data_IF_049552254005
#
_entry.id   IF_049552254005
#
_cell.length_a   1.000
_cell.length_b   1.000
_cell.length_c   1.000
_cell.angle_alpha   90.00
_cell.angle_beta   90.00
_cell.angle_gamma   90.00
#
_symmetry.space_group_name_H-M   'P 1'
#
loop_
_entity.id
_entity.type
_entity.pdbx_description
1 polymer ?
#
# COMPACT_ATOMS: atom_id res chain seq x y z
N UNK A 1 -24.92 12.08 14.48
CA UNK A 1 -24.48 13.00 14.04
C UNK A 1 -23.34 13.28 12.98
N UNK A 2 -23.51 14.02 11.92
CA UNK A 2 -22.63 14.31 11.27
C UNK A 2 -21.16 14.46 11.56
N UNK A 3 -20.22 13.57 10.75
CA UNK A 3 -18.60 14.07 11.42
C UNK A 3 -17.92 14.61 10.22
N UNK A 4 -16.79 15.26 10.13
CA UNK A 4 -16.33 16.21 9.19
C UNK A 4 -14.98 15.03 9.55
N UNK A 5 -14.71 14.31 8.07
CA UNK A 5 -13.42 13.38 8.32
C UNK A 5 -12.22 13.64 7.49
N UNK A 6 -11.02 13.74 7.62
CA UNK A 6 -10.20 14.11 6.82
C UNK A 6 -8.88 12.48 6.54
N UNK A 7 -8.59 12.37 5.26
CA UNK A 7 -8.18 11.34 4.86
C UNK A 7 -6.68 11.61 4.47
N UNK A 8 -5.83 11.57 5.26
CA UNK A 8 -4.50 12.02 4.56
C UNK A 8 -3.74 10.62 3.97
N UNK A 9 -3.25 10.25 2.73
CA UNK A 9 -2.23 9.64 1.51
C UNK A 9 -1.19 10.14 1.16
N UNK A 10 -0.36 9.38 0.47
CA UNK A 10 0.75 9.63 -0.05
C UNK A 10 0.47 9.60 -1.31
N UNK A 11 -0.31 9.26 -2.03
CA UNK A 11 -0.55 8.73 -3.30
C UNK A 11 -2.27 8.97 -3.44
N UNK A 12 -2.21 9.42 -4.76
CA UNK A 12 -4.20 9.64 -5.06
C UNK A 12 -4.65 8.40 -5.74
N UNK A 13 -3.57 7.43 -6.50
CA UNK A 13 -4.01 6.24 -6.68
C UNK A 13 -4.29 4.87 -5.73
N UNK A 14 -3.75 5.48 -4.27
CA UNK A 14 -4.01 4.45 -3.42
C UNK A 14 -5.41 4.44 -2.46
N UNK A 15 -6.10 6.45 -2.84
CA UNK A 15 -7.13 6.74 -2.60
C UNK A 15 -8.54 6.07 -2.73
N UNK A 16 -8.20 6.06 -4.45
CA UNK A 16 -8.90 5.33 -5.31
C UNK A 16 -8.94 3.65 -5.16
N UNK A 17 -8.38 3.17 -5.26
CA UNK A 17 -8.15 1.95 -5.65
C UNK A 17 -8.24 1.13 -4.30
N UNK A 18 -7.54 1.37 -3.27
CA UNK A 18 -7.66 0.74 -1.74
C UNK A 18 -8.89 1.48 -0.58
N UNK A 19 -9.19 2.77 -0.96
CA UNK A 19 -10.12 3.15 -0.14
C UNK A 19 -11.52 3.90 -0.25
N UNK A 20 -11.84 3.80 -1.54
CA UNK A 20 -13.01 4.51 -2.41
C UNK A 20 -13.90 3.71 -1.59
N UNK A 21 -14.12 2.49 -1.07
CA UNK A 21 -15.25 1.53 -0.61
C UNK A 21 -16.02 2.26 0.48
N UNK A 22 -14.66 2.94 1.28
CA UNK A 22 -14.02 3.36 2.81
C UNK A 22 -14.85 4.78 2.51
N UNK A 23 -14.69 5.23 1.82
CA UNK A 23 -15.01 7.05 1.29
C UNK A 23 -16.35 6.65 1.40
N UNK A 24 -16.93 5.78 0.16
CA UNK A 24 -18.31 5.65 -0.55
C UNK A 24 -19.26 5.85 0.81
N UNK A 25 -18.85 4.32 2.12
CA UNK A 25 -19.42 4.18 2.97
C UNK A 25 -19.52 5.74 3.55
N UNK A 26 -18.62 6.00 4.01
CA UNK A 26 -18.86 7.22 4.76
C UNK A 26 -19.32 8.36 4.83
N UNK A 27 -19.79 8.75 3.37
CA UNK A 27 -20.54 9.30 2.49
C UNK A 27 -21.98 8.93 2.46
N UNK A 28 -22.01 7.56 2.50
CA UNK A 28 -23.20 7.37 2.50
C UNK A 28 -23.89 6.79 4.19
N UNK A 29 -23.02 7.27 4.91
CA UNK A 29 -23.68 7.35 6.23
C UNK A 29 -23.87 8.94 6.81
N UNK A 30 -23.38 9.51 5.45
CA UNK A 30 -24.13 11.25 6.19
C UNK A 30 -22.71 11.88 6.30
N UNK A 31 -21.30 11.46 6.60
CA UNK A 31 -20.35 12.14 6.68
C UNK A 31 -20.03 13.10 5.76
N UNK A 32 -18.86 14.14 6.05
CA UNK A 32 -18.15 14.98 4.88
C UNK A 32 -16.98 14.16 5.20
N UNK A 33 -16.34 13.98 3.91
CA UNK A 33 -14.78 13.87 3.67
C UNK A 33 -14.12 14.38 2.76
N UNK A 34 -13.05 14.76 3.41
CA UNK A 34 -11.95 15.38 2.70
C UNK A 34 -10.33 14.60 2.35
N UNK A 35 -10.05 14.45 1.35
CA UNK A 35 -9.16 13.63 1.09
C UNK A 35 -7.75 15.05 0.69
N UNK A 36 -6.86 14.45 1.43
CA UNK A 36 -5.70 15.48 1.76
C UNK A 36 -4.49 14.56 0.62
N UNK A 37 -4.16 15.02 -0.35
CA UNK A 37 -3.12 14.12 -1.42
C UNK A 37 -2.16 14.80 -1.43
N UNK A 38 -0.37 14.88 -2.30
CA UNK A 38 0.40 15.61 -2.69
C UNK A 38 0.04 15.94 -3.67
N UNK A 39 0.90 17.59 -3.67
CA UNK A 39 0.58 18.76 -4.72
C UNK A 39 1.00 17.95 -6.11
N UNK A 40 2.03 16.77 -6.25
CA UNK A 40 2.10 16.35 -7.49
C UNK A 40 1.21 15.77 -8.25
N UNK A 41 0.34 15.12 -7.33
CA UNK A 41 -0.79 14.16 -8.05
C UNK A 41 -1.86 15.15 -8.31
N UNK A 42 -1.65 16.61 -8.32
CA UNK A 42 -2.91 17.60 -8.84
C UNK A 42 -2.85 17.39 -10.71
N UNK A 43 -1.90 16.64 -11.31
CA UNK A 43 -2.15 16.70 -12.98
C UNK A 43 -2.67 15.85 -13.53
N UNK A 44 -3.33 14.53 -12.22
CA UNK A 44 -4.19 13.29 -12.53
C UNK A 44 -6.01 14.07 -12.64
N UNK A 45 -6.03 14.68 -13.69
CA UNK A 45 -7.43 15.15 -13.77
C UNK A 45 -8.62 13.91 -13.37
N UNK A 46 -8.74 13.22 -14.25
CA UNK A 46 -9.38 11.91 -13.85
C UNK A 46 -9.57 11.09 -12.36
N UNK A 47 -8.88 11.49 -12.33
CA UNK A 47 -8.60 10.69 -10.75
C UNK A 47 -8.88 11.54 -9.61
N UNK A 48 -8.71 12.93 -9.36
CA UNK A 48 -9.16 13.74 -8.98
C UNK A 48 -11.20 14.24 -9.86
N UNK A 49 -11.42 14.09 -10.61
CA UNK A 49 -12.61 13.87 -11.23
C UNK A 49 -13.43 12.61 -10.67
N UNK A 50 -13.05 11.99 -10.13
CA UNK A 50 -13.49 10.39 -9.79
C UNK A 50 -13.70 10.95 -8.22
N UNK A 51 -13.10 11.71 -7.26
CA UNK A 51 -13.24 11.21 -6.38
C UNK A 51 -14.77 12.08 -6.00
N UNK A 52 -14.22 13.70 -6.68
CA UNK A 52 -15.06 14.47 -6.27
C UNK A 52 -16.59 14.16 -6.82
N UNK A 53 -16.96 13.30 -7.49
CA UNK A 53 -17.66 12.64 -8.53
C UNK A 53 -18.80 11.77 -7.15
N UNK A 54 -17.81 11.65 -5.92
CA UNK A 54 -17.94 10.78 -4.81
C UNK A 54 -18.75 11.70 -4.04
N UNK A 55 -18.46 13.11 -4.18
CA UNK A 55 -18.76 13.90 -3.40
C UNK A 55 -17.57 14.48 -2.05
N UNK A 56 -16.54 13.76 -2.50
CA UNK A 56 -15.30 14.23 -1.80
C UNK A 56 -14.56 15.29 -1.53
N UNK A 57 -14.27 16.18 -0.83
CA UNK A 57 -14.09 18.01 -0.97
C UNK A 57 -12.38 17.33 -0.90
N UNK A 58 -11.66 17.59 -2.00
CA UNK A 58 -9.83 17.25 -2.52
C UNK A 58 -9.35 18.73 -1.79
N UNK A 59 -8.11 18.51 -1.35
CA UNK A 59 -7.07 19.10 -0.83
C UNK A 59 -6.13 19.13 -1.02
N UNK A 60 -4.53 19.74 -1.42
CA UNK A 60 -3.17 18.83 -1.73
C UNK A 60 -2.16 19.48 -0.55
N UNK A 61 -1.38 18.80 -0.43
CA UNK A 61 -0.32 18.97 0.71
C UNK A 61 1.19 18.95 -0.22
N UNK A 62 2.19 19.59 0.55
CA UNK A 62 3.56 19.03 0.22
C UNK A 62 4.15 17.57 0.94
N UNK A 63 4.76 16.98 -0.27
CA UNK A 63 5.31 15.89 0.28
C UNK A 63 6.29 15.01 -0.19
N UNK A 64 7.31 15.34 0.46
CA UNK A 64 8.51 14.34 -0.31
C UNK A 64 8.34 12.79 0.07
N UNK A 65 7.63 12.20 -0.94
CA UNK A 65 7.84 10.63 -1.03
C UNK A 65 8.65 9.65 -0.06
N UNK A 66 9.43 9.72 -1.56
CA UNK A 66 10.85 9.01 -0.68
C UNK A 66 12.02 9.91 -0.54
N UNK A 67 13.24 9.46 0.18
CA UNK A 67 14.19 9.65 0.73
C UNK A 67 13.85 10.27 2.16
N UNK A 68 15.07 10.92 3.13
CA UNK A 68 15.24 11.82 4.08
C UNK A 68 15.57 12.66 4.17
N UNK A 69 14.62 13.95 3.67
CA UNK A 69 15.74 15.21 3.39
C UNK A 69 14.91 15.95 4.86
N UNK A 70 15.58 16.70 5.94
CA UNK A 70 14.63 16.95 7.28
C UNK A 70 13.84 18.26 6.41
N UNK A 71 13.85 19.21 5.91
CA UNK A 71 14.17 20.40 5.20
C UNK A 71 12.36 20.06 4.50
N UNK A 72 12.40 19.20 3.68
CA UNK A 72 11.53 18.38 2.76
C UNK A 72 10.39 18.03 3.71
N UNK A 73 10.78 17.22 4.66
CA UNK A 73 9.89 16.95 5.67
C UNK A 73 9.09 17.77 6.74
N UNK A 74 9.91 18.50 7.28
CA UNK A 74 9.22 19.72 7.95
C UNK A 74 8.16 20.11 7.02
N UNK A 75 8.68 20.94 6.02
CA UNK A 75 7.49 21.48 4.39
C UNK A 75 6.42 20.82 4.88
N UNK A 76 6.53 19.23 4.46
CA UNK A 76 5.58 18.30 4.42
C UNK A 76 4.66 18.13 5.77
N UNK A 77 5.45 18.51 7.35
CA UNK A 77 5.13 18.52 8.58
C UNK A 77 4.00 19.66 8.74
N UNK A 78 4.49 21.11 8.32
CA UNK A 78 4.12 22.40 8.26
C UNK A 78 2.65 22.57 7.32
N UNK A 79 2.83 21.58 5.78
CA UNK A 79 1.65 22.01 5.17
C UNK A 79 0.56 21.24 5.70
N UNK A 80 0.51 19.66 6.47
CA UNK A 80 -0.53 19.22 7.05
C UNK A 80 -1.35 19.93 8.06
N UNK A 81 -0.10 19.90 8.93
CA UNK A 81 -0.95 21.28 9.98
C UNK A 81 -1.57 22.28 9.44
N UNK A 82 -1.04 23.16 8.85
CA UNK A 82 -2.03 24.10 8.02
C UNK A 82 -3.34 23.78 6.90
N UNK A 83 -3.54 22.53 6.89
CA UNK A 83 -4.70 21.90 6.11
C UNK A 83 -5.63 21.68 7.23
N UNK A 84 -5.17 21.24 8.29
CA UNK A 84 -5.48 20.72 9.71
C UNK A 84 -6.72 21.79 10.45
N UNK A 85 -5.73 22.74 10.20
CA UNK A 85 -6.10 24.28 10.94
C UNK A 85 -6.87 24.54 10.15
N UNK A 86 -7.06 24.72 8.82
CA UNK A 86 -8.49 25.10 7.75
C UNK A 86 -9.37 24.51 7.68
N UNK A 87 -9.29 22.94 7.40
CA UNK A 87 -10.19 22.08 7.60
C UNK A 87 -11.31 21.52 9.37
N UNK A 88 -10.61 22.26 10.44
CA UNK A 88 -11.11 21.51 11.45
C UNK A 88 -12.03 20.24 11.27
N UNK A 89 -11.22 19.08 11.00
CA UNK A 89 -12.04 18.24 10.97
C UNK A 89 -12.01 17.51 12.24
N UNK A 90 -12.93 16.57 12.56
CA UNK A 90 -13.81 15.79 13.84
C UNK A 90 -12.36 14.69 13.75
N UNK A 91 -12.42 14.30 12.74
CA UNK A 91 -11.38 13.01 12.72
C UNK A 91 -10.34 12.96 11.67
N UNK A 92 -9.10 12.50 11.85
CA UNK A 92 -8.30 12.34 10.74
C UNK A 92 -7.73 10.86 10.72
N UNK A 93 -7.78 10.26 9.57
CA UNK A 93 -6.80 8.89 9.42
C UNK A 93 -6.03 9.19 8.51
N UNK A 94 -5.06 8.76 8.43
CA UNK A 94 -3.63 8.78 8.08
C UNK A 94 -3.15 7.50 7.50
N UNK A 95 -2.35 7.23 6.42
CA UNK A 95 -2.21 5.90 5.98
C UNK A 95 -0.83 5.68 5.26
N UNK A 96 0.17 4.84 5.31
CA UNK A 96 1.40 5.10 4.91
C UNK A 96 2.55 5.87 6.03
N UNK A 97 3.79 5.65 5.58
CA UNK A 97 4.84 5.81 6.90
C UNK A 97 4.66 7.86 6.72
N UNK A 98 4.96 8.44 6.47
CA UNK A 98 4.95 9.78 6.03
C UNK A 98 3.59 10.74 6.49
N UNK A 99 2.48 10.45 6.01
CA UNK A 99 1.15 11.10 6.47
C UNK A 99 1.22 10.60 8.23
N UNK A 100 1.24 9.05 8.27
CA UNK A 100 0.79 9.01 9.72
C UNK A 100 2.04 9.63 10.44
N UNK A 101 3.13 9.69 10.38
CA UNK A 101 3.95 10.47 11.17
C UNK A 101 4.07 11.75 11.49
N UNK A 102 3.37 12.61 10.57
CA UNK A 102 3.51 13.73 10.08
C UNK A 102 2.19 14.72 10.83
N UNK A 103 1.05 13.52 10.51
CA UNK A 103 -0.49 13.82 10.81
C UNK A 103 -0.33 14.03 12.57
N UNK A 104 0.25 12.48 12.82
CA UNK A 104 0.46 12.27 14.35
C UNK A 104 0.87 13.35 15.24
N UNK A 105 2.05 14.08 14.68
CA UNK A 105 2.74 14.57 15.22
C UNK A 105 2.51 16.20 15.40
N UNK A 106 1.37 16.39 14.17
CA UNK A 106 0.95 17.19 13.94
C UNK A 106 -0.22 17.48 15.31
N UNK A 107 -0.83 16.60 15.76
CA UNK A 107 -2.06 16.25 16.61
C UNK A 107 -1.50 16.56 17.59
N UNK A 108 -0.68 17.06 18.34
CA UNK A 108 -0.09 17.45 19.35
C UNK A 108 -0.90 19.01 19.81
N UNK A 109 -0.99 19.74 18.80
CA UNK A 109 -1.21 21.01 18.42
C UNK A 109 -3.11 20.80 18.27
N UNK A 110 -3.43 19.93 18.31
CA UNK A 110 -4.95 19.89 17.92
C UNK A 110 -5.57 18.76 18.95
N UNK A 111 -5.43 18.61 19.86
CA UNK A 111 -5.95 17.79 20.79
C UNK A 111 -7.79 17.22 21.40
N UNK A 112 -8.36 18.29 20.28
CA UNK A 112 -10.35 17.98 19.90
C UNK A 112 -9.98 16.99 18.94
N UNK A 113 -9.13 17.15 18.53
CA UNK A 113 -9.23 16.09 16.92
C UNK A 113 -8.73 14.25 17.25
N UNK A 114 -9.89 13.18 16.85
CA UNK A 114 -9.50 12.31 16.80
C UNK A 114 -8.60 11.42 15.93
N UNK A 115 -7.64 11.03 16.58
CA UNK A 115 -6.52 9.91 14.70
C UNK A 115 -6.40 9.35 14.98
N UNK A 116 -6.71 8.66 13.70
CA UNK A 116 -6.57 6.79 13.66
C UNK A 116 -5.65 6.93 12.64
N UNK A 117 -4.47 6.43 12.80
CA UNK A 117 -3.17 6.26 12.09
C UNK A 117 -3.33 4.68 11.44
N UNK A 118 -3.59 4.09 10.28
CA UNK A 118 -3.47 3.25 9.76
C UNK A 118 -2.66 2.40 9.19
N UNK A 119 -1.76 1.44 9.61
CA UNK A 119 -0.60 0.93 9.47
C UNK A 119 -0.59 -0.26 8.22
N UNK A 120 -0.13 0.16 6.52
CA UNK A 120 -0.57 -0.89 5.43
C UNK A 120 0.72 -0.69 5.04
N UNK A 121 2.10 -1.73 6.01
CA UNK A 121 2.80 -2.01 5.53
C UNK A 121 4.23 -0.85 6.53
N UNK A 122 5.16 -1.49 6.45
CA UNK A 122 6.39 -1.10 7.27
C UNK A 122 7.79 -0.15 5.90
N UNK A 123 7.43 -0.55 4.75
CA UNK A 123 8.39 -0.19 4.17
C UNK A 123 9.64 -0.64 4.42
N UNK A 124 10.56 -0.12 3.45
CA UNK A 124 12.27 -0.88 3.57
C UNK A 124 13.23 -0.35 4.52
N UNK A 125 12.78 0.39 5.79
CA UNK A 125 13.15 0.30 6.86
C UNK A 125 12.78 -0.84 7.78
N UNK A 126 12.38 -1.97 7.38
CA UNK A 126 11.47 -2.96 8.18
C UNK A 126 11.83 -4.27 7.37
N UNK A 127 12.18 -4.00 6.31
CA UNK A 127 12.52 -5.27 5.39
C UNK A 127 13.86 -5.92 5.90
N UNK A 128 14.17 -7.52 5.71
CA UNK A 128 15.51 -8.29 6.19
C UNK A 128 16.51 -7.50 5.12
N UNK A 129 17.61 -7.34 6.04
CA UNK A 129 18.78 -7.05 5.33
C UNK A 129 19.76 -6.21 6.40
N UNK A 130 21.17 -6.17 6.05
CA UNK A 130 22.25 -6.10 7.23
C UNK A 130 23.07 -4.65 6.70
N UNK A 131 22.34 -4.01 5.88
CA UNK A 131 22.87 -2.75 5.83
C UNK A 131 23.20 -1.61 6.66
N UNK A 132 24.60 -1.17 6.85
CA UNK A 132 24.31 -0.11 8.54
C UNK A 132 23.54 0.97 7.75
N UNK A 133 23.14 1.39 6.61
CA UNK A 133 22.08 2.32 5.87
C UNK A 133 20.97 2.23 6.37
N UNK A 134 20.79 1.18 6.63
CA UNK A 134 19.34 0.41 6.69
C UNK A 134 19.33 0.22 8.40
N UNK A 135 20.28 -0.07 9.08
CA UNK A 135 19.72 0.26 10.36
C UNK A 135 19.77 1.43 10.59
N UNK A 136 20.55 2.55 10.18
CA UNK A 136 20.00 4.09 10.72
C UNK A 136 18.87 4.15 10.28
N UNK A 137 18.09 3.95 8.95
CA UNK A 137 16.93 4.57 8.84
C UNK A 137 15.95 3.73 9.58
N UNK A 138 16.01 2.96 9.84
CA UNK A 138 14.93 1.69 10.92
C UNK A 138 15.05 2.38 12.37
N UNK A 139 15.71 2.82 12.80
CA UNK A 139 16.05 3.37 13.98
C UNK A 139 15.47 5.24 14.39
N UNK A 140 15.79 5.57 13.14
CA UNK A 140 15.66 7.08 12.77
C UNK A 140 13.62 6.92 12.53
N UNK A 141 13.08 5.73 11.98
CA UNK A 141 11.38 5.57 11.60
C UNK A 141 11.11 5.26 12.93
N UNK A 142 11.62 4.32 13.84
CA UNK A 142 10.74 4.13 15.32
C UNK A 142 11.13 4.97 16.26
N UNK A 143 11.85 6.18 16.49
CA UNK A 143 11.69 7.54 16.89
C UNK A 143 10.36 7.93 16.14
N UNK A 144 10.63 8.28 14.92
CA UNK A 144 10.04 8.99 13.99
C UNK A 144 8.00 8.40 14.40
N UNK A 145 7.70 7.46 14.51
CA UNK A 145 6.77 6.97 14.69
C UNK A 145 6.43 6.84 16.04
N UNK A 146 7.30 6.59 17.14
CA UNK A 146 6.83 7.17 18.05
C UNK A 146 6.07 8.48 18.68
N UNK A 147 6.59 9.48 18.56
CA UNK A 147 6.43 10.69 18.11
C UNK A 147 4.94 10.81 17.80
N UNK A 148 4.96 9.92 16.20
CA UNK A 148 3.64 10.38 15.58
C UNK A 148 2.42 9.63 16.46
N UNK A 149 2.73 8.61 16.71
CA UNK A 149 1.48 7.87 16.83
C UNK A 149 1.37 8.46 18.87
N UNK A 150 1.67 8.90 19.46
CA UNK A 150 1.84 9.28 20.62
C UNK A 150 0.24 9.93 20.89
N UNK A 151 -0.48 10.55 19.93
CA UNK A 151 -1.27 11.38 20.17
C UNK A 151 -2.60 10.58 19.49
N UNK A 152 -2.37 9.13 18.87
CA UNK A 152 -3.37 8.13 18.38
C UNK A 152 -4.46 8.04 19.75
N UNK A 153 -5.80 8.21 18.71
CA UNK A 153 -6.99 7.74 19.43
C UNK A 153 -6.81 5.81 19.71
N UNK A 154 -6.85 5.64 18.47
CA UNK A 154 -6.45 4.14 18.75
C UNK A 154 -5.34 3.79 16.92
N UNK A 155 -4.85 2.69 16.93
CA UNK A 155 -3.89 2.69 15.53
C UNK A 155 -4.42 1.04 15.32
N UNK A 156 -4.73 1.34 14.04
CA UNK A 156 -5.29 0.14 12.80
C UNK A 156 -3.74 -0.14 12.46
N UNK A 157 -3.61 -1.44 12.17
CA UNK A 157 -2.82 -2.51 11.81
C UNK A 157 -3.55 -3.10 10.83
N UNK A 158 -2.92 -3.75 9.44
CA UNK A 158 -3.62 -4.94 8.41
C UNK A 158 -3.17 -6.05 8.81
N UNK A 159 -1.60 -6.70 9.67
CA UNK A 159 -1.67 -7.91 10.18
C UNK A 159 -1.32 -8.08 11.70
N UNK A 160 -0.89 -9.20 12.56
CA UNK A 160 -0.79 -9.22 13.67
C UNK A 160 0.86 -9.38 13.79
N UNK A 161 1.65 -9.41 12.88
CA UNK A 161 3.09 -9.13 12.68
C UNK A 161 3.71 -8.06 12.64
N UNK A 162 2.68 -7.00 12.01
CA UNK A 162 3.15 -5.62 12.17
C UNK A 162 3.00 -5.06 13.33
N UNK A 163 1.70 -5.50 14.24
CA UNK A 163 1.50 -4.90 15.53
C UNK A 163 2.16 -5.40 16.55
N UNK A 164 3.07 -7.16 15.78
CA UNK A 164 3.74 -7.40 17.51
C UNK A 164 5.28 -6.85 17.24
N UNK A 165 5.23 -6.60 16.01
CA UNK A 165 6.51 -5.85 15.41
C UNK A 165 6.98 -4.60 16.29
N UNK A 166 5.93 -3.70 16.56
CA UNK A 166 5.60 -2.21 17.09
C UNK A 166 5.67 -2.42 18.86
N UNK A 167 5.09 -3.53 18.71
CA UNK A 167 4.94 -4.07 20.89
C UNK A 167 6.69 -3.86 20.83
N UNK A 168 7.47 -5.13 20.04
CA UNK A 168 8.68 -5.60 20.49
C UNK A 168 9.76 -4.59 20.27
N UNK A 169 9.50 -3.30 19.45
CA UNK A 169 10.10 -2.30 18.92
C UNK A 169 10.03 -1.14 19.96
N UNK A 170 8.82 -1.06 21.02
CA UNK A 170 8.34 -0.28 21.55
C UNK A 170 8.04 0.80 21.07
N UNK A 171 7.66 0.78 19.86
CA UNK A 171 6.74 1.70 19.37
C UNK A 171 5.55 2.45 19.88
N UNK A 172 4.82 1.13 20.08
CA UNK A 172 3.79 1.53 20.83
C UNK A 172 3.84 0.95 22.25
N UNK A 173 2.99 1.19 23.14
CA UNK A 173 2.98 0.82 24.72
C UNK A 173 1.28 0.17 24.70
N UNK A 174 1.50 -1.12 25.50
CA UNK A 174 0.60 -1.54 25.89
C UNK A 174 -0.91 -0.84 26.52
N UNK A 175 -0.97 0.00 26.71
CA UNK A 175 -1.80 0.73 27.34
C UNK A 175 -2.57 1.70 25.54
N UNK A 176 -1.68 1.63 24.68
CA UNK A 176 -2.28 2.35 23.34
C UNK A 176 -3.37 1.70 22.84
N UNK A 177 -4.96 2.02 22.39
CA UNK A 177 -5.16 0.69 22.11
C UNK A 177 -5.04 1.20 20.40
N UNK A 178 -5.00 -0.62 20.21
CA UNK A 178 -4.69 -0.78 18.46
C UNK A 178 -6.13 -2.02 18.31
N UNK A 179 -6.03 -1.95 16.98
CA UNK A 179 -7.23 -2.87 16.93
C UNK A 179 -6.05 -3.48 15.13
N UNK A 180 -6.83 -5.08 15.09
CA UNK A 180 -6.29 -5.61 13.37
C UNK A 180 -7.33 -5.25 12.30
N UNK A 181 -7.31 -5.15 11.03
CA UNK A 181 -8.54 -5.09 10.03
C UNK A 181 -7.64 -6.31 8.67
N UNK A 182 -8.51 -6.75 8.23
CA UNK A 182 -7.94 -7.89 7.21
C UNK A 182 -7.91 -6.81 5.94
N UNK A 183 -6.53 -6.21 5.96
CA UNK A 183 -6.28 -5.14 4.64
C UNK A 183 -7.69 -4.27 4.64
N UNK A 184 -7.92 -3.84 3.05
CA UNK A 184 -8.85 -2.86 2.38
C UNK A 184 -9.67 -3.40 2.43
N UNK A 185 -9.84 -5.09 1.89
CA UNK A 185 -11.05 -5.40 1.26
C UNK A 185 -10.58 -5.81 0.04
N UNK A 186 -11.76 -6.34 -0.89
CA UNK A 186 -11.76 -6.34 -2.26
C UNK A 186 -13.62 -5.79 -2.61
N UNK A 187 -13.87 -5.30 -3.76
CA UNK A 187 -15.09 -4.67 -4.33
C UNK A 187 -15.69 -6.53 -5.08
N UNK A 188 -16.46 -7.28 -4.76
CA UNK A 188 -16.79 -8.31 -5.15
C UNK A 188 -17.38 -8.09 -6.59
N UNK A 189 -18.05 -7.03 -6.88
CA UNK A 189 -18.51 -6.74 -8.06
C UNK A 189 -17.89 -6.18 -9.16
N UNK A 190 -16.46 -5.41 -8.92
CA UNK A 190 -15.71 -5.13 -9.58
C UNK A 190 -14.10 -6.81 -9.99
N UNK A 191 -14.96 -7.75 -8.82
CA UNK A 191 -13.88 -8.70 -9.36
C UNK A 191 -14.54 -9.94 -9.06
N UNK A 192 -15.71 -10.54 -10.03
CA UNK A 192 -17.24 -11.02 -9.85
C UNK A 192 -15.89 -12.43 -10.22
N UNK A 193 -16.44 -13.68 -9.56
CA UNK A 193 -16.07 -14.87 -9.83
C UNK A 193 -15.35 -15.15 -11.83
N UNK A 194 -14.79 -15.74 -11.89
CA UNK A 194 -14.67 -16.30 -13.29
C UNK A 194 -13.89 -17.40 -13.48
N UNK A 195 -14.30 -18.33 -14.37
CA UNK A 195 -13.71 -19.49 -14.33
C UNK A 195 -12.41 -19.67 -15.01
N UNK A 196 -11.74 -20.76 -14.46
CA UNK A 196 -10.40 -20.65 -14.99
C UNK A 196 -10.28 -20.89 -15.98
N UNK A 197 -9.34 -20.31 -17.20
CA UNK A 197 -8.52 -20.61 -18.37
C UNK A 197 -8.11 -21.90 -18.44
N UNK A 198 -7.71 -22.41 -19.59
CA UNK A 198 -6.87 -23.44 -19.77
C UNK A 198 -5.72 -23.96 -20.04
N UNK A 199 -5.44 -21.93 -20.24
CA UNK A 199 -4.08 -21.86 -20.62
C UNK A 199 -3.05 -21.62 -19.37
N UNK A 200 -1.69 -22.49 -19.04
CA UNK A 200 -0.95 -22.48 -18.20
C UNK A 200 -0.50 -20.93 -17.79
N UNK A 201 -1.48 -20.29 -17.57
CA UNK A 201 -0.73 -18.56 -17.30
C UNK A 201 -0.83 -18.54 -15.44
N UNK A 202 0.38 -18.33 -15.35
CA UNK A 202 1.33 -17.49 -14.06
C UNK A 202 0.94 -15.98 -13.76
N UNK A 203 0.62 -14.93 -13.53
CA UNK A 203 0.49 -14.00 -13.19
C UNK A 203 0.83 -13.56 -12.07
N UNK A 204 1.96 -12.30 -11.92
CA UNK A 204 2.45 -11.98 -11.14
C UNK A 204 2.09 -9.81 -11.26
N UNK A 205 1.37 -9.53 -10.26
CA UNK A 205 0.71 -7.91 -10.15
C UNK A 205 1.58 -7.15 -8.83
N UNK A 206 3.04 -6.27 -9.46
CA UNK A 206 3.47 -5.65 -8.06
C UNK A 206 4.24 -4.78 -9.24
N UNK A 207 4.50 -3.55 -8.41
CA UNK A 207 5.93 -2.68 -8.17
C UNK A 207 6.92 -3.79 -8.69
N UNK A 208 8.08 -3.09 -9.60
CA UNK A 208 9.16 -4.36 -9.66
C UNK A 208 10.25 -3.74 -8.85
N UNK A 209 10.29 -3.87 -7.49
CA UNK A 209 10.80 -4.10 -6.61
C UNK A 209 11.40 -5.46 -6.10
N UNK A 210 12.53 -5.96 -5.48
CA UNK A 210 13.14 -6.63 -4.64
C UNK A 210 12.25 -7.43 -3.74
N UNK A 211 12.02 -6.61 -3.00
CA UNK A 211 11.02 -6.99 -1.61
C UNK A 211 9.64 -7.50 -2.19
N UNK A 212 9.44 -7.60 -3.84
CA UNK A 212 8.21 -8.36 -4.10
C UNK A 212 8.22 -9.77 -4.19
N UNK A 213 9.53 -10.31 -4.53
CA UNK A 213 10.17 -11.61 -5.19
C UNK A 213 10.25 -11.38 -6.65
N UNK A 214 10.56 -10.44 -7.06
CA UNK A 214 10.23 -10.01 -8.50
C UNK A 214 11.83 -11.12 -9.35
N UNK A 215 12.54 -11.12 -8.29
CA UNK A 215 13.46 -12.26 -8.26
C UNK A 215 13.22 -13.64 -8.61
N UNK A 216 12.70 -13.70 -7.47
CA UNK A 216 12.58 -15.32 -7.52
C UNK A 216 10.91 -15.75 -8.22
N UNK A 217 10.22 -14.84 -8.85
CA UNK A 217 9.53 -14.83 -9.54
C UNK A 217 10.13 -15.58 -10.81
N UNK A 218 10.91 -14.43 -11.44
CA UNK A 218 11.67 -14.82 -12.61
C UNK A 218 12.92 -15.84 -12.69
N UNK A 219 13.40 -16.81 -11.76
CA UNK A 219 14.08 -17.59 -11.65
C UNK A 219 13.45 -19.09 -11.32
N UNK A 220 11.66 -19.04 -10.69
CA UNK A 220 11.02 -19.88 -10.97
C UNK A 220 10.77 -19.74 -12.11
N UNK A 221 10.07 -18.89 -13.10
CA UNK A 221 9.77 -19.42 -13.90
C UNK A 221 10.80 -19.83 -15.09
N UNK A 222 11.64 -19.44 -15.03
CA UNK A 222 13.38 -19.97 -16.15
C UNK A 222 13.27 -21.36 -15.46
N UNK A 223 13.49 -21.89 -14.44
CA UNK A 223 13.16 -23.18 -13.69
C UNK A 223 12.03 -24.02 -14.77
N UNK A 224 10.81 -23.81 -14.50
CA UNK A 224 9.56 -24.30 -15.02
C UNK A 224 9.05 -24.71 -16.21
N UNK A 225 9.49 -23.26 -16.84
CA UNK A 225 9.85 -23.29 -18.68
C UNK A 225 10.84 -24.22 -18.96
N UNK A 226 11.90 -24.76 -18.51
CA UNK A 226 12.88 -25.63 -19.09
C UNK A 226 12.32 -27.15 -18.81
N UNK A 227 11.28 -27.82 -18.15
CA UNK A 227 10.34 -28.45 -17.72
C UNK A 227 9.55 -28.46 -18.87
N UNK A 228 8.75 -27.11 -18.72
CA UNK A 228 6.99 -27.06 -19.44
C UNK A 228 6.95 -26.06 -20.11
N UNK A 229 7.95 -26.23 -21.44
CA UNK A 229 7.80 -25.20 -21.99
C UNK A 229 6.42 -24.13 -22.77
N UNK A 230 5.44 -24.65 -22.44
CA UNK A 230 4.12 -24.31 -23.26
C UNK A 230 3.57 -23.47 -21.61
N UNK A 231 4.22 -23.15 -20.34
CA UNK A 231 3.89 -22.39 -19.14
C UNK A 231 4.14 -21.13 -20.00
N UNK A 232 3.19 -19.92 -19.53
CA UNK A 232 3.38 -18.51 -19.65
C UNK A 232 3.46 -17.83 -18.37
N UNK A 233 4.45 -16.63 -17.82
CA UNK A 233 5.02 -16.33 -16.03
C UNK A 233 4.32 -14.94 -17.60
N UNK A 234 3.65 -14.40 -16.53
CA UNK A 234 3.61 -12.98 -16.87
C UNK A 234 4.13 -12.52 -15.59
N UNK A 235 4.62 -10.87 -16.14
CA UNK A 235 4.74 -9.52 -15.00
C UNK A 235 4.42 -8.41 -15.57
N UNK A 236 3.39 -7.87 -14.53
CA UNK A 236 3.05 -6.51 -15.03
C UNK A 236 3.39 -5.71 -13.58
N UNK A 237 3.51 -4.28 -14.04
CA UNK A 237 3.65 -3.75 -13.03
C UNK A 237 4.86 -2.39 -13.26
N UNK A 238 5.14 -1.38 -13.02
CA UNK A 238 6.23 -0.18 -13.13
C UNK A 238 7.21 -0.33 -12.73
N UNK A 239 8.47 -0.08 -12.79
CA UNK A 239 9.81 0.14 -12.77
C UNK A 239 9.13 1.19 -11.55
N UNK A 240 10.31 1.56 -10.56
CA UNK A 240 9.84 2.52 -9.57
C UNK A 240 11.50 3.45 -9.40
N UNK A 241 10.81 4.76 -8.89
CA UNK A 241 12.16 5.26 -8.58
C UNK A 241 12.76 4.82 -6.98
N UNK A 242 12.47 3.64 -6.47
CA UNK A 242 12.86 3.14 -5.33
C UNK A 242 14.12 2.85 -5.40
N UNK A 243 14.82 2.64 -4.12
CA UNK A 243 16.66 1.89 -4.26
C UNK A 243 16.09 0.85 -4.39
N UNK A 244 15.33 0.00 -4.20
CA UNK A 244 15.11 -1.53 -4.51
C UNK A 244 14.61 -1.99 -5.64
N UNK A 245 14.22 -1.25 -6.27
CA UNK A 245 13.41 -1.59 -8.05
C UNK A 245 14.59 -2.57 -8.47
N UNK A 246 14.26 -3.37 -8.88
CA UNK A 246 15.23 -4.24 -10.28
C UNK A 246 15.61 -3.33 -11.18
N UNK A 247 16.64 -3.45 -12.10
CA UNK A 247 17.23 -2.61 -13.01
C UNK A 247 16.72 -3.34 -13.98
N UNK A 248 16.26 -2.11 -15.04
CA UNK A 248 15.67 -2.16 -16.84
C UNK A 248 16.51 -3.58 -17.72
N UNK A 249 18.28 -3.28 -17.04
CA UNK A 249 18.95 -4.67 -17.98
C UNK A 249 18.63 -5.74 -17.28
N UNK A 250 18.33 -6.29 -15.91
CA UNK A 250 17.95 -6.98 -15.15
C UNK A 250 16.08 -8.08 -16.04
N UNK A 251 15.50 -6.65 -16.00
CA UNK A 251 14.26 -6.92 -16.52
C UNK A 251 14.20 -7.82 -17.94
N UNK A 252 15.06 -6.71 -18.90
CA UNK A 252 15.38 -6.74 -20.16
C UNK A 252 15.56 -8.41 -20.63
N UNK A 253 16.73 -8.77 -19.55
CA UNK A 253 17.06 -10.24 -19.87
C UNK A 253 16.30 -11.29 -19.58
N UNK A 254 15.20 -11.01 -18.67
CA UNK A 254 14.56 -12.05 -18.34
C UNK A 254 13.10 -12.13 -19.72
N UNK A 255 13.33 -11.11 -19.99
CA UNK A 255 12.43 -10.94 -21.52
C UNK A 255 12.84 -11.54 -22.69
N UNK A 256 14.14 -11.04 -23.09
CA UNK A 256 14.84 -12.17 -24.31
C UNK A 256 14.87 -13.26 -24.09
N UNK A 257 15.55 -13.98 -22.70
CA UNK A 257 15.77 -15.35 -22.67
C UNK A 257 14.07 -15.82 -22.85
N UNK A 258 13.24 -15.31 -22.38
CA UNK A 258 11.72 -15.56 -23.18
C UNK A 258 11.52 -16.50 -21.68
N UNK A 259 11.81 -15.60 -20.07
CA UNK A 259 11.39 -16.37 -19.00
C UNK A 259 10.24 -16.07 -18.65
N UNK A 260 10.03 -14.95 -19.05
CA UNK A 260 8.91 -13.40 -18.44
C UNK A 260 8.20 -12.98 -19.89
N UNK A 261 6.74 -13.01 -20.12
CA UNK A 261 5.96 -12.04 -21.24
C UNK A 261 5.83 -10.75 -20.00
N UNK A 262 6.55 -9.86 -20.24
CA UNK A 262 6.01 -8.21 -19.48
C UNK A 262 5.25 -7.79 -20.01
N UNK A 263 4.01 -6.91 -19.44
CA UNK A 263 2.92 -6.91 -19.54
C UNK A 263 3.35 -4.92 -19.39
N UNK A 264 4.27 -4.61 -19.01
CA UNK A 264 4.18 -2.77 -18.39
C UNK A 264 3.30 -2.67 -17.44
N UNK A 265 3.30 -1.32 -17.00
CA UNK A 265 1.86 -1.33 -16.50
C UNK A 265 0.78 -1.42 -17.32
N UNK A 266 0.02 -2.12 -16.50
CA UNK A 266 -1.61 -2.49 -16.85
C UNK A 266 -2.71 -1.31 -16.42
N UNK A 267 -3.67 -1.22 -16.70
CA UNK A 267 -4.94 -0.60 -17.25
C UNK A 267 -6.53 -1.30 -16.71
N UNK A 268 -6.10 -2.42 -16.90
CA UNK A 268 -7.51 -3.35 -16.02
C UNK A 268 -6.41 -4.63 -15.20
N UNK A 269 -6.49 -4.40 -13.91
CA UNK A 269 -6.57 -5.63 -13.49
C UNK A 269 -6.96 -6.60 -13.43
N UNK A 270 -8.60 -6.28 -13.68
CA UNK A 270 -9.65 -7.58 -13.57
C UNK A 270 -9.24 -8.11 -15.04
N UNK A 271 -9.03 -7.71 -15.66
CA UNK A 271 -8.63 -8.62 -17.19
C UNK A 271 -7.52 -9.36 -17.22
N UNK A 272 -7.09 -8.93 -16.52
CA UNK A 272 -5.64 -9.56 -16.18
C UNK A 272 -5.46 -11.10 -15.31
N UNK A 273 -6.10 -10.70 -14.43
CA UNK A 273 -6.70 -11.68 -13.51
C UNK A 273 -7.45 -13.09 -14.04
N UNK A 274 -8.84 -12.26 -14.73
CA UNK A 274 -9.82 -13.20 -16.03
C UNK A 274 -8.69 -14.07 -16.96
N UNK A 275 -7.57 -13.95 -17.38
CA UNK A 275 -7.13 -14.34 -18.27
C UNK A 275 -5.57 -15.01 -17.31
N UNK A 276 -5.32 -15.22 -16.78
CA UNK A 276 -5.00 -16.04 -15.62
C UNK A 276 -5.24 -16.67 -15.00
N UNK A 277 -4.15 -18.35 -15.01
CA UNK A 277 -4.96 -19.57 -14.37
C UNK A 277 -4.48 -19.44 -12.93
N UNK A 278 -3.50 -19.06 -12.59
CA UNK A 278 -2.54 -18.88 -11.20
C UNK A 278 -2.31 -17.61 -11.36
N UNK A 279 -2.21 -16.78 -9.71
CA UNK A 279 -1.69 -15.47 -9.56
C UNK A 279 -0.55 -16.27 -8.23
N UNK A 280 0.74 -15.18 -8.55
CA UNK A 280 1.98 -15.49 -7.62
C UNK A 280 1.88 -14.07 -6.81
N UNK A 281 2.55 -14.03 -6.02
CA UNK A 281 3.07 -12.83 -5.27
C UNK A 281 4.07 -12.92 -4.12
N UNK A 282 5.57 -13.75 -4.28
CA UNK A 282 6.20 -14.26 -3.47
C UNK A 282 7.01 -13.16 -2.58
N UNK A 283 6.06 -12.48 -2.46
CA UNK A 283 7.11 -11.39 -1.43
C UNK A 283 7.07 -11.19 0.04
N UNK A 284 7.98 -10.67 0.20
CA UNK A 284 9.17 -11.09 1.44
C UNK A 284 8.30 -10.15 2.78
N UNK A 285 7.40 -9.06 2.49
CA UNK A 285 6.48 -8.39 3.37
C UNK A 285 5.45 -7.35 2.72
N UNK A 286 4.35 -7.49 3.39
CA UNK A 286 2.74 -6.68 2.48
C UNK A 286 2.33 -6.33 4.30
N UNK A 287 1.66 -5.54 3.95
CA UNK A 287 0.20 -4.91 4.62
C UNK A 287 -0.61 -6.24 5.09
N UNK A 288 -1.63 -5.89 3.74
CA UNK A 288 -2.61 -7.41 3.19
C UNK A 288 -2.35 -7.00 1.70
N UNK A 289 -2.02 -8.16 1.05
CA UNK A 289 -1.46 -8.19 -0.30
C UNK A 289 -2.88 -7.71 -1.19
N UNK A 290 -3.41 -6.34 -1.64
CA UNK A 290 -5.19 -6.64 -2.36
C UNK A 290 -5.00 -7.59 -3.40
N UNK A 291 -4.12 -7.32 -4.09
CA UNK A 291 -3.79 -7.82 -5.87
C UNK A 291 -3.91 -9.73 -5.61
N UNK A 292 -3.55 -9.87 -3.85
CA UNK A 292 -3.68 -11.28 -3.55
C UNK A 292 -5.20 -11.59 -3.70
N UNK A 293 -5.81 -10.94 -2.63
CA UNK A 293 -8.01 -10.73 -2.52
C UNK A 293 -8.35 -10.09 -4.03
N UNK A 294 -8.11 -9.71 -4.46
CA UNK A 294 -8.30 -9.71 -5.75
C UNK A 294 -8.43 -11.24 -6.71
N UNK A 295 -7.32 -11.06 -7.10
CA UNK A 295 -7.06 -12.48 -7.13
C UNK A 295 -8.18 -13.99 -6.84
N UNK A 296 -8.09 -13.92 -5.58
CA UNK A 296 -9.37 -14.38 -4.75
C UNK A 296 -10.60 -14.37 -5.31
N UNK A 297 -11.09 -13.28 -5.02
CA UNK A 297 -12.20 -12.96 -5.59
C UNK A 297 -12.87 -13.50 -6.67
N UNK A 298 -11.88 -12.99 -8.01
CA UNK A 298 -11.88 -13.73 -9.28
C UNK A 298 -11.43 -15.49 -9.56
N UNK A 299 -11.37 -15.96 -8.07
CA UNK A 299 -11.22 -17.44 -8.57
C UNK A 299 -10.28 -17.82 -9.07
N UNK A 300 -9.07 -17.31 -8.47
CA UNK A 300 -7.31 -17.89 -9.12
C UNK A 300 -7.02 -18.22 -7.79
N UNK A 301 -6.39 -19.60 -7.83
CA UNK A 301 -5.71 -19.94 -6.69
C UNK A 301 -4.44 -19.06 -6.85
N UNK A 302 -3.71 -19.18 -5.83
CA UNK A 302 -2.39 -18.09 -5.22
C UNK A 302 -1.75 -18.94 -4.60
N UNK A 303 -0.35 -18.55 -4.99
CA UNK A 303 0.77 -18.89 -4.64
C UNK A 303 1.66 -17.43 -4.14
N UNK A 304 1.78 -17.88 -2.67
CA UNK A 304 2.54 -16.81 -1.71
C UNK A 304 3.43 -17.26 -0.76
N UNK A 305 3.80 -16.58 0.01
CA UNK A 305 4.88 -16.72 0.62
C UNK A 305 4.42 -16.27 1.98
N UNK A 306 5.41 -17.74 2.89
CA UNK A 306 4.68 -17.08 4.86
C UNK A 306 5.58 -16.10 5.35
N UNK A 307 5.13 -15.04 4.90
CA UNK A 307 5.90 -13.78 5.30
C UNK A 307 4.51 -12.88 5.91
N UNK A 308 4.68 -11.96 6.40
CA UNK A 308 4.15 -11.11 7.27
C UNK A 308 3.01 -10.43 5.43
N UNK A 309 2.12 -10.62 6.46
CA UNK A 309 0.64 -9.89 5.83
C UNK A 309 0.71 -10.73 4.32
N UNK A 310 1.50 -11.76 3.90
CA UNK A 310 1.18 -12.72 2.43
C UNK A 310 0.20 -13.74 3.27
N UNK A 311 0.83 -14.35 4.47
CA UNK A 311 0.11 -15.50 4.94
C UNK A 311 -1.27 -15.35 5.87
N UNK A 312 -1.40 -13.94 5.98
CA UNK A 312 -2.97 -14.04 6.58
C UNK A 312 -3.98 -13.76 5.23
N UNK A 313 -3.41 -13.87 4.00
CA UNK A 313 -4.66 -13.92 2.71
C UNK A 313 -4.68 -15.40 2.75
N UNK A 314 -3.77 -16.49 2.91
CA UNK A 314 -4.01 -18.04 2.41
C UNK A 314 -4.33 -18.38 3.68
N UNK A 315 -5.00 -19.75 3.65
CA UNK A 315 -4.78 -21.26 4.72
C UNK A 315 -3.97 -22.00 3.92
N UNK A 316 -3.03 -22.61 4.39
CA UNK A 316 -1.95 -23.92 3.98
C UNK A 316 -3.49 -25.20 4.44
#
# INVERSE_FOLDING_TARGET
MTKHILIISSELFSLINFRSSLIKYLIDCGHRVTALVPKEEYNNEDSIQKLKSMGVIFKSYSLSRAGLNPFKDYLSYKSICFVISQCKPDIVIAYTAKPVIYAGMAMKHFPKISFFPLITGLGYGFTEGDGVKRKLIRQLMIILYRKGLKSSESIIFQNPDDKKLFYKLKIILRNMSSHIVHGSGVDLDLYPFSPLPKKPIFLMLARLLIDKGVREYAEAARIVKAQFPKVIFQLAGRLDSNPSTISSNELNFWINEGFIQYLGEISSVQKSLTSCRFYVLPSYREGTPRSVLEAMATGRPVITTDTPGCRETVID
#
